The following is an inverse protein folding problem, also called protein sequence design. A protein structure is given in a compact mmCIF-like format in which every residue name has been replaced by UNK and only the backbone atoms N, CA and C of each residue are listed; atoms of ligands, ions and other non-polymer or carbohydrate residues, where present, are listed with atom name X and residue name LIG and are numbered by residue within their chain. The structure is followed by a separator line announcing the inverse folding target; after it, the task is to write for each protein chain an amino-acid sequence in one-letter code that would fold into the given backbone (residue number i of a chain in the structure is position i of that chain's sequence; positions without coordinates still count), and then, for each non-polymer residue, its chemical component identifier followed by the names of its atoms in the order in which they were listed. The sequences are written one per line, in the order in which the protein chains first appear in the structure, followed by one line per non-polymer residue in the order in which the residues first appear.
data_IF_977090387488
#
_entry.id   IF_977090387488
#
_cell.length_a   1.000
_cell.length_b   1.000
_cell.length_c   1.000
_cell.angle_alpha   90.00
_cell.angle_beta   90.00
_cell.angle_gamma   90.00
#
_symmetry.space_group_name_H-M   'P 1'
#
loop_
_entity.id
_entity.type
_entity.pdbx_description
1 polymer ?
#
# COMPACT_ATOMS: atom_id res chain seq x y z
N UNK A 1 -13.38 33.20 7.91
CA UNK A 1 -12.33 33.29 6.32
C UNK A 1 -11.65 31.76 6.66
N UNK A 2 -12.54 31.00 5.40
CA UNK A 2 -11.50 29.84 4.80
C UNK A 2 -10.47 30.35 3.35
N UNK A 3 -9.69 30.07 3.66
CA UNK A 3 -8.74 30.29 2.57
C UNK A 3 -8.59 28.71 1.58
N UNK A 4 -9.58 29.04 0.41
CA UNK A 4 -10.01 28.20 -0.89
C UNK A 4 -8.41 28.12 -1.12
N UNK A 5 -7.70 27.04 -0.96
CA UNK A 5 -6.48 26.34 -1.73
C UNK A 5 -6.87 26.59 -3.26
N UNK A 6 -5.88 27.32 -3.98
CA UNK A 6 -6.12 27.70 -5.37
C UNK A 6 -6.14 25.59 -5.82
N UNK A 7 -7.38 24.53 -6.20
CA UNK A 7 -7.06 23.85 -6.46
C UNK A 7 -6.52 23.71 -7.99
N UNK A 8 -5.18 24.03 -8.48
CA UNK A 8 -4.98 23.95 -9.44
C UNK A 8 -4.38 22.45 -10.35
N UNK A 9 -5.69 22.34 -10.98
CA UNK A 9 -5.41 20.88 -11.76
C UNK A 9 -3.87 20.40 -12.32
N UNK A 10 -3.46 21.41 -12.71
CA UNK A 10 -1.86 21.51 -12.99
C UNK A 10 -1.01 21.40 -12.13
N UNK A 11 -1.05 21.35 -11.08
CA UNK A 11 0.50 21.26 -9.84
C UNK A 11 0.76 19.91 -10.32
N UNK A 12 2.22 19.79 -10.59
CA UNK A 12 2.94 18.68 -10.18
C UNK A 12 2.53 17.68 -9.10
N UNK A 13 2.51 17.70 -8.60
CA UNK A 13 1.94 17.20 -6.84
C UNK A 13 0.66 16.21 -6.92
N UNK A 14 -0.37 17.10 -8.01
CA UNK A 14 -1.84 16.18 -8.63
C UNK A 14 -1.38 15.30 -9.12
N UNK A 15 -0.67 15.52 -10.33
CA UNK A 15 -0.20 14.54 -11.75
C UNK A 15 0.36 12.99 -11.29
N UNK A 16 1.57 13.89 -9.94
CA UNK A 16 2.49 12.61 -9.77
C UNK A 16 1.11 11.61 -8.65
N UNK A 17 0.58 12.13 -8.04
CA UNK A 17 -0.76 11.26 -6.95
C UNK A 17 -1.67 10.59 -7.87
N UNK A 18 -2.56 11.69 -8.88
CA UNK A 18 -3.00 10.38 -9.78
C UNK A 18 -1.95 9.49 -10.67
N UNK A 19 -0.80 10.19 -11.01
CA UNK A 19 0.11 8.62 -11.65
C UNK A 19 -0.24 7.65 -10.55
N UNK A 20 0.47 7.75 -9.17
CA UNK A 20 0.89 6.33 -8.27
C UNK A 20 -0.65 6.23 -8.50
N UNK A 21 -1.79 6.57 -8.10
CA UNK A 21 -3.34 6.28 -8.28
C UNK A 21 -3.32 4.73 -9.04
N UNK A 22 -3.50 5.19 -10.53
CA UNK A 22 -3.86 4.55 -11.37
C UNK A 22 -2.42 3.22 -11.58
N UNK A 23 -1.35 3.59 -11.47
CA UNK A 23 0.23 2.67 -11.42
C UNK A 23 0.04 2.04 -10.39
N UNK A 24 -1.00 1.85 -9.69
CA UNK A 24 -1.35 1.11 -8.52
C UNK A 24 -1.50 -0.32 -8.52
N UNK A 25 -2.46 -0.80 -9.41
CA UNK A 25 -2.64 -1.78 -9.75
C UNK A 25 -1.99 -2.51 -10.43
N UNK A 26 -0.72 -1.92 -11.47
CA UNK A 26 0.07 -2.39 -11.96
C UNK A 26 1.30 -3.04 -11.46
N UNK A 27 1.39 -1.81 -10.27
CA UNK A 27 2.47 -2.08 -9.23
C UNK A 27 3.03 -3.94 -8.60
N UNK A 28 1.83 -4.16 -8.25
CA UNK A 28 1.48 -5.55 -7.32
C UNK A 28 2.23 -7.01 -8.33
N UNK A 29 1.86 -6.89 -9.62
CA UNK A 29 1.62 -8.00 -10.40
C UNK A 29 3.40 -8.06 -10.58
N UNK A 30 3.86 -6.76 -10.95
CA UNK A 30 5.01 -6.21 -11.24
C UNK A 30 6.16 -6.64 -9.93
N UNK A 31 5.85 -6.31 -8.69
CA UNK A 31 5.96 -7.16 -7.82
C UNK A 31 6.23 -8.61 -7.71
N UNK A 32 5.23 -9.10 -7.94
CA UNK A 32 5.35 -10.67 -7.60
C UNK A 32 5.96 -11.12 -8.72
N UNK A 33 6.00 -10.77 -10.10
CA UNK A 33 7.23 -11.42 -10.92
C UNK A 33 8.32 -11.19 -10.72
N UNK A 34 9.07 -10.24 -10.02
CA UNK A 34 10.36 -9.70 -9.22
C UNK A 34 10.92 -10.97 -8.70
N UNK A 35 9.99 -11.45 -8.03
CA UNK A 35 9.80 -12.82 -6.74
C UNK A 35 10.37 -13.75 -7.69
N UNK A 36 10.11 -14.32 -8.81
CA UNK A 36 10.92 -14.92 -9.98
C UNK A 36 12.07 -15.25 -9.69
N UNK A 37 12.97 -13.90 -9.81
CA UNK A 37 14.12 -13.44 -11.07
C UNK A 37 15.25 -13.95 -9.85
N UNK A 38 16.07 -14.99 -9.59
CA UNK A 38 17.53 -15.08 -9.03
C UNK A 38 18.04 -14.21 -8.20
N UNK A 39 17.96 -14.62 -7.12
CA UNK A 39 19.12 -13.32 -6.31
C UNK A 39 19.85 -13.84 -5.37
N UNK A 40 20.85 -12.94 -5.12
CA UNK A 40 22.10 -13.33 -4.31
C UNK A 40 20.91 -12.98 -2.36
N UNK A 41 21.44 -14.42 -1.51
CA UNK A 41 20.72 -14.00 -0.40
C UNK A 41 21.12 -12.86 0.00
N UNK A 42 20.44 -12.33 1.26
CA UNK A 42 20.62 -10.75 2.25
C UNK A 42 20.96 -11.75 3.38
N UNK A 43 20.00 -12.68 3.99
CA UNK A 43 20.56 -13.35 5.45
C UNK A 43 21.24 -14.37 5.17
N UNK A 44 22.02 -14.86 5.72
CA UNK A 44 22.04 -16.57 5.91
C UNK A 44 21.39 -17.46 6.88
N UNK A 45 20.74 -17.10 7.74
CA UNK A 45 19.93 -17.67 8.33
C UNK A 45 18.63 -17.97 7.63
N UNK A 46 18.33 -19.47 7.62
CA UNK A 46 16.82 -19.62 7.09
C UNK A 46 15.75 -18.82 7.85
N UNK A 47 15.70 -19.26 9.08
CA UNK A 47 14.78 -18.58 9.60
C UNK A 47 14.49 -17.31 9.77
N UNK A 48 15.24 -16.84 10.17
CA UNK A 48 15.40 -14.99 10.33
C UNK A 48 14.35 -14.12 9.54
N UNK A 49 15.21 -14.16 8.03
CA UNK A 49 13.99 -13.75 6.95
C UNK A 49 12.54 -14.59 6.86
N UNK A 50 11.92 -16.00 7.56
CA UNK A 50 10.95 -16.89 7.31
C UNK A 50 10.34 -15.60 7.87
N UNK A 51 10.71 -15.65 9.42
CA UNK A 51 9.69 -15.15 10.72
C UNK A 51 9.54 -14.05 10.78
N UNK A 52 10.07 -13.24 10.48
CA UNK A 52 10.70 -11.77 10.33
C UNK A 52 9.56 -11.04 8.91
N UNK A 53 9.65 -11.72 7.93
CA UNK A 53 8.73 -11.65 6.81
C UNK A 53 7.61 -12.22 7.03
N UNK A 54 7.60 -12.91 7.50
CA UNK A 54 6.02 -13.32 8.01
C UNK A 54 4.99 -12.16 8.40
N UNK A 55 6.09 -12.06 9.90
CA UNK A 55 5.00 -11.05 10.49
C UNK A 55 4.76 -9.59 10.14
N UNK A 56 5.69 -9.15 9.58
CA UNK A 56 5.25 -8.01 8.61
C UNK A 56 4.18 -8.28 7.52
N UNK A 57 4.09 -9.22 6.68
CA UNK A 57 3.24 -9.55 5.76
C UNK A 57 1.71 -9.69 6.69
N UNK A 58 1.65 -10.32 7.62
CA UNK A 58 0.40 -10.97 8.41
C UNK A 58 0.13 -9.15 8.75
N UNK A 59 0.96 -8.51 9.49
CA UNK A 59 0.65 -6.88 9.85
C UNK A 59 0.16 -6.20 9.01
N UNK A 60 1.03 -6.18 7.64
CA UNK A 60 0.39 -5.35 6.01
C UNK A 60 -1.17 -6.37 5.65
N UNK A 61 -1.44 -7.26 5.80
CA UNK A 61 -2.94 -8.26 5.36
C UNK A 61 -3.94 -7.70 7.14
N UNK A 62 -3.75 -7.64 8.03
CA UNK A 62 -4.08 -7.19 8.82
C UNK A 62 -4.52 -5.97 9.42
N UNK A 63 -3.83 -4.49 8.58
CA UNK A 63 -3.83 -3.71 8.62
C UNK A 63 -4.83 -3.40 6.89
N UNK A 64 -4.88 -3.86 6.35
CA UNK A 64 -5.64 -4.14 4.82
C UNK A 64 -7.05 -4.75 5.13
N UNK A 65 -7.03 -5.65 6.32
CA UNK A 65 -8.20 -6.47 6.49
C UNK A 65 -9.08 -5.46 7.37
N UNK A 66 -8.83 -4.78 8.50
CA UNK A 66 -9.25 -3.75 9.60
C UNK A 66 -9.68 -2.83 8.55
N UNK A 67 -8.74 -2.21 7.32
CA UNK A 67 -9.23 -0.76 6.81
C UNK A 67 -10.41 -1.19 6.17
N UNK A 68 -10.20 -2.75 5.41
CA UNK A 68 -11.80 -2.76 4.24
C UNK A 68 -12.84 -3.22 5.71
N UNK A 69 -12.79 -3.70 6.90
CA UNK A 69 -13.63 -4.25 7.48
C UNK A 69 -14.08 -2.96 8.39
N UNK A 70 -13.55 -1.75 8.91
CA UNK A 70 -13.90 -0.74 9.73
C UNK A 70 -14.86 0.03 8.77
N UNK A 71 -14.27 0.35 8.04
CA UNK A 71 -15.16 0.96 6.62
C UNK A 71 -15.96 0.02 5.89
N UNK A 72 -17.49 -0.15 6.09
CA UNK A 72 -17.96 -0.17 4.74
C UNK A 72 -18.00 0.45 4.02
N UNK A 73 -17.18 -0.14 3.23
CA UNK A 73 -16.83 1.27 1.95
C UNK A 73 -18.13 0.44 0.64
N UNK A 74 -19.43 0.80 0.86
CA UNK A 74 -19.74 1.14 -0.17
C UNK A 74 -19.07 1.74 -1.13
N UNK A 75 -19.00 1.07 -2.07
CA UNK A 75 -18.02 1.23 -3.19
C UNK A 75 -17.59 2.55 -3.21
N UNK A 76 -16.50 3.82 -2.85
CA UNK A 76 -16.32 4.84 -3.14
C UNK A 76 -15.64 5.27 -4.40
N UNK A 77 -16.21 4.11 -5.17
CA UNK A 77 -15.56 4.47 -6.63
C UNK A 77 -16.59 3.62 -8.12
N UNK A 78 -18.15 4.29 -7.95
CA UNK A 78 -18.90 4.39 -9.08
C UNK A 78 -17.79 5.36 -10.27
N UNK A 79 -17.07 4.41 -11.03
CA UNK A 79 -16.36 5.15 -11.93
C UNK A 79 -15.06 6.00 -11.37
N UNK A 80 -14.49 5.47 -10.62
CA UNK A 80 -12.61 6.09 -10.19
C UNK A 80 -12.53 7.38 -10.06
N UNK A 81 -13.89 7.68 -9.41
CA UNK A 81 -13.68 8.93 -8.81
C UNK A 81 -14.04 8.63 -7.43
N UNK A 82 -12.90 9.80 -6.44
CA UNK A 82 -13.44 9.23 -5.01
C UNK A 82 -14.44 10.08 -4.46
N UNK A 83 -15.43 9.67 -3.84
CA UNK A 83 -17.04 9.83 -3.95
C UNK A 83 -16.70 9.27 -2.47
N UNK A 84 -16.39 10.33 -0.94
CA UNK A 84 -16.59 9.35 -0.14
C UNK A 84 -17.87 10.43 0.33
N UNK A 85 -18.88 9.97 0.78
CA UNK A 85 -20.08 10.74 1.29
C UNK A 85 -19.98 11.15 2.53
N UNK A 86 -18.65 10.52 3.62
CA UNK A 86 -18.63 10.67 5.04
C UNK A 86 -16.82 10.32 4.69
N UNK A 87 -16.12 11.62 5.35
CA UNK A 87 -14.89 11.28 5.58
C UNK A 87 -14.70 10.24 7.21
N UNK A 88 -14.38 9.38 7.24
CA UNK A 88 -13.91 8.31 8.50
C UNK A 88 -12.90 8.87 9.19
N UNK A 89 -12.99 9.75 9.93
CA UNK A 89 -11.58 9.85 10.74
C UNK A 89 -11.38 9.47 12.01
N UNK A 90 -11.74 8.06 12.32
CA UNK A 90 -11.80 7.72 13.49
C UNK A 90 -11.00 5.76 13.10
N UNK A 91 -10.11 5.51 14.09
CA UNK A 91 -9.27 4.16 13.78
C UNK A 91 -7.87 4.77 12.82
N UNK A 92 -7.54 3.38 12.11
CA UNK A 92 -6.64 3.28 11.02
C UNK A 92 -6.17 5.01 10.67
N UNK A 93 -7.52 5.69 10.07
CA UNK A 93 -7.41 6.70 9.08
C UNK A 93 -6.87 7.92 9.42
N UNK A 94 -7.24 7.63 11.26
CA UNK A 94 -6.62 9.16 11.85
C UNK A 94 -4.98 8.68 11.92
N UNK A 95 -4.28 7.69 11.63
CA UNK A 95 -3.01 7.45 11.88
C UNK A 95 -2.43 7.70 10.31
N UNK A 96 -2.93 7.51 9.24
CA UNK A 96 -2.43 7.26 7.83
C UNK A 96 -3.81 8.14 7.12
N UNK A 97 -3.50 8.96 6.00
CA UNK A 97 -4.29 9.67 5.11
C UNK A 97 -5.17 8.17 4.34
N UNK A 98 -4.30 6.66 4.22
CA UNK A 98 -4.86 6.05 3.10
C UNK A 98 -3.63 4.74 3.62
N UNK A 99 -4.76 3.97 4.76
CA UNK A 99 -3.82 2.67 5.57
C UNK A 99 -4.07 1.39 4.18
N UNK A 100 -5.00 1.78 3.55
CA UNK A 100 -4.58 0.68 2.63
C UNK A 100 -3.98 0.38 1.55
N UNK A 101 -3.12 1.87 1.45
CA UNK A 101 -1.82 1.77 0.81
C UNK A 101 -0.54 1.30 1.55
N UNK A 102 -0.47 1.60 2.98
CA UNK A 102 0.20 1.21 4.36
C UNK A 102 0.29 -0.38 3.99
N UNK A 103 -1.10 -0.87 4.53
CA UNK A 103 -1.25 -2.60 4.50
C UNK A 103 -0.31 -2.46 2.73
N UNK A 104 -0.63 -2.46 1.85
CA UNK A 104 0.05 -2.98 0.42
C UNK A 104 1.50 -2.96 0.82
N UNK A 105 2.06 -1.85 0.98
CA UNK A 105 3.42 -1.78 1.39
C UNK A 105 4.46 -2.27 2.35
N UNK A 106 3.22 -3.25 3.18
CA UNK A 106 3.76 -3.69 4.31
C UNK A 106 3.94 -5.16 3.43
N UNK A 107 2.96 -5.51 3.10
CA UNK A 107 2.77 -6.77 2.55
C UNK A 107 4.10 -6.99 1.60
N UNK A 108 4.38 -5.94 0.26
CA UNK A 108 5.30 -6.29 -0.57
C UNK A 108 7.13 -6.15 0.11
N UNK A 109 6.67 -5.45 1.85
CA UNK A 109 7.81 -5.46 2.19
C UNK A 109 8.52 -6.57 3.47
N UNK A 110 6.78 -7.36 3.49
CA UNK A 110 7.08 -8.71 4.00
C UNK A 110 7.54 -9.61 3.05
N UNK A 111 6.82 -9.86 1.91
CA UNK A 111 7.39 -10.80 0.70
C UNK A 111 9.05 -10.72 0.38
N UNK A 112 9.86 -9.43 0.67
CA UNK A 112 10.71 -8.89 0.05
C UNK A 112 11.91 -9.72 0.83
N UNK A 113 11.69 -9.73 2.55
CA UNK A 113 12.21 -10.00 3.42
C UNK A 113 12.08 -11.87 3.24
N UNK A 114 10.65 -11.83 3.46
CA UNK A 114 10.45 -13.50 3.11
C UNK A 114 11.28 -14.28 1.96
N UNK A 115 11.74 -13.72 0.84
CA UNK A 115 12.16 -13.98 -0.19
C UNK A 115 13.59 -14.56 -0.52
N UNK A 116 14.11 -13.78 0.93
CA UNK A 116 15.42 -13.09 1.12
C UNK A 116 16.52 -12.95 -0.11
N UNK A 117 15.76 -12.02 -0.92
CA UNK A 117 16.41 -12.19 -2.29
C UNK A 117 16.56 -10.69 -1.96
N UNK A 118 17.73 -10.12 -2.60
CA UNK A 118 18.94 -8.70 -2.68
C UNK A 118 17.74 -8.05 -3.76
N UNK A 119 17.54 -8.54 -4.82
CA UNK A 119 16.61 -8.29 -6.29
C UNK A 119 15.54 -7.38 -5.83
N UNK A 120 14.66 -8.07 -4.65
CA UNK A 120 13.64 -7.88 -4.84
C UNK A 120 13.36 -6.83 -3.40
N UNK A 121 13.89 -6.86 -2.83
CA UNK A 121 14.46 -6.00 -1.91
C UNK A 121 14.52 -4.68 -1.93
#
# INVERSE_FOLDING_TARGET
MAESFPNNPNSIMVKIGSFFFHIRNYLFPFFYLILFVPSPRIFNSFYTPLILGLLILFCGLLIRQLTIGLVNINRAGKNKQVHADILHTDGLFSHSRNPLYLGNVLEIFGLAILSNSLIFL
#
